data_IF_141404272848
#
_entry.id   IF_141404272848
#
_cell.length_a   1.000
_cell.length_b   1.000
_cell.length_c   1.000
_cell.angle_alpha   90.00
_cell.angle_beta   90.00
_cell.angle_gamma   90.00
#
_symmetry.space_group_name_H-M   'P 1'
#
loop_
_entity.id
_entity.type
_entity.pdbx_description
1 polymer ?
#
# COMPACT_ATOMS: atom_id res chain seq x y z
N UNK A 1 -22.32 -19.80 -34.55
CA UNK A 1 -21.56 -18.70 -34.75
C UNK A 1 -21.46 -17.87 -33.35
N UNK A 2 -20.58 -18.57 -32.51
CA UNK A 2 -20.67 -17.65 -30.93
C UNK A 2 -19.51 -16.27 -30.70
N UNK A 3 -20.28 -15.39 -30.16
CA UNK A 3 -20.30 -14.21 -29.91
C UNK A 3 -18.82 -14.16 -29.05
N UNK A 4 -17.86 -13.51 -29.09
CA UNK A 4 -16.45 -13.21 -28.75
C UNK A 4 -16.92 -12.14 -27.94
N UNK A 5 -17.19 -11.95 -26.57
CA UNK A 5 -17.38 -10.86 -25.47
C UNK A 5 -16.42 -10.88 -25.00
N UNK A 6 -15.19 -9.21 -25.55
CA UNK A 6 -14.71 -8.40 -24.55
C UNK A 6 -13.62 -8.64 -23.61
N UNK A 7 -12.51 -8.83 -24.00
CA UNK A 7 -11.56 -9.11 -23.03
C UNK A 7 -11.05 -7.82 -22.83
N UNK A 8 -11.48 -6.75 -23.55
CA UNK A 8 -10.74 -5.60 -22.82
C UNK A 8 -11.24 -4.72 -21.93
N UNK A 9 -12.21 -4.65 -21.55
CA UNK A 9 -13.00 -4.01 -20.16
C UNK A 9 -12.23 -3.84 -18.78
N UNK A 10 -11.10 -5.50 -18.77
CA UNK A 10 -10.71 -5.77 -17.44
C UNK A 10 -9.81 -4.76 -16.96
N UNK A 11 -8.65 -4.96 -18.24
CA UNK A 11 -7.69 -4.39 -18.32
C UNK A 11 -7.81 -2.48 -17.68
N UNK A 12 -8.43 -2.07 -18.48
CA UNK A 12 -8.81 -0.35 -17.82
C UNK A 12 -9.28 0.01 -16.65
N UNK A 13 -10.03 -0.89 -16.14
CA UNK A 13 -10.61 -1.13 -14.57
C UNK A 13 -9.87 -1.38 -13.87
N UNK A 14 -8.68 -1.90 -14.12
CA UNK A 14 -7.80 -2.10 -13.33
C UNK A 14 -6.28 -1.53 -12.95
N UNK A 15 -5.99 -0.49 -14.82
CA UNK A 15 -4.97 0.43 -14.40
C UNK A 15 -5.79 1.66 -14.07
N UNK A 16 -7.01 1.74 -13.96
CA UNK A 16 -7.73 3.34 -13.28
C UNK A 16 -7.58 3.23 -11.82
N UNK A 17 -7.48 1.99 -10.89
CA UNK A 17 -7.23 1.38 -9.89
C UNK A 17 -5.95 1.63 -9.00
N UNK A 18 -5.26 1.13 -9.90
CA UNK A 18 -3.58 1.33 -9.65
C UNK A 18 -3.64 2.82 -9.10
N UNK A 19 -3.88 3.72 -10.64
CA UNK A 19 -3.36 5.02 -10.85
C UNK A 19 -4.08 5.68 -9.72
N UNK A 20 -5.63 5.40 -9.30
CA UNK A 20 -6.25 5.52 -7.83
C UNK A 20 -5.11 5.67 -6.91
N UNK A 21 -4.56 4.42 -6.40
CA UNK A 21 -3.81 4.24 -5.47
C UNK A 21 -2.41 5.38 -5.61
N UNK A 22 -1.74 5.59 -6.87
CA UNK A 22 -1.25 6.30 -7.36
C UNK A 22 -1.23 7.52 -6.67
N UNK A 23 -2.56 7.81 -7.25
CA UNK A 23 -3.25 9.31 -6.70
C UNK A 23 -3.90 9.56 -5.25
N UNK A 24 -3.70 8.76 -4.80
CA UNK A 24 -4.23 8.70 -3.51
C UNK A 24 -3.44 8.63 -2.23
N UNK A 25 -1.72 8.13 -2.39
CA UNK A 25 -0.61 7.87 -2.20
C UNK A 25 -0.04 9.76 -2.45
N UNK A 26 -0.18 9.93 -3.52
CA UNK A 26 0.47 11.51 -4.05
C UNK A 26 -0.43 12.94 -3.25
N UNK A 27 -1.87 12.16 -3.28
CA UNK A 27 -2.95 13.34 -2.15
C UNK A 27 -2.53 13.75 -0.57
N UNK A 28 -2.43 12.06 -0.10
CA UNK A 28 -1.98 11.89 1.09
C UNK A 28 -0.22 12.48 1.06
N UNK A 29 -0.40 13.68 2.18
CA UNK A 29 0.58 14.89 2.68
C UNK A 29 1.53 13.90 3.85
N UNK A 30 2.10 12.88 3.08
CA UNK A 30 3.44 11.76 3.79
C UNK A 30 4.50 11.10 2.56
N UNK A 31 5.23 11.60 3.16
CA UNK A 31 6.88 11.55 2.18
C UNK A 31 6.80 10.20 1.77
N UNK A 32 6.79 10.39 0.36
CA UNK A 32 7.57 8.97 -0.87
C UNK A 32 8.76 8.68 -0.67
N UNK A 33 9.19 7.71 -0.30
CA UNK A 33 10.46 7.16 -0.20
C UNK A 33 10.77 6.18 -1.43
N UNK A 34 11.87 6.12 -1.51
CA UNK A 34 12.16 4.98 -2.65
C UNK A 34 12.68 3.65 -1.57
N UNK A 35 12.28 2.31 -2.11
CA UNK A 35 12.55 1.39 -1.10
C UNK A 35 13.42 0.80 -1.10
N UNK A 36 14.76 1.06 -2.10
CA UNK A 36 16.14 1.02 -1.88
C UNK A 36 16.47 1.85 -0.80
N UNK A 37 16.25 2.87 -0.48
CA UNK A 37 16.97 3.14 0.87
C UNK A 37 16.36 2.97 2.06
N UNK A 38 15.66 1.90 2.36
CA UNK A 38 15.05 0.48 3.34
C UNK A 38 16.24 -0.41 3.58
N UNK A 39 16.63 -0.61 4.88
CA UNK A 39 17.40 -1.51 5.51
C UNK A 39 16.30 -2.41 5.98
N UNK A 40 16.44 -3.84 5.90
CA UNK A 40 15.19 -4.42 6.61
C UNK A 40 16.51 -5.45 7.79
N UNK A 41 15.76 -5.07 9.09
CA UNK A 41 16.28 -5.34 10.27
C UNK A 41 15.84 -6.96 10.76
N UNK A 42 14.67 -6.80 11.02
CA UNK A 42 13.79 -7.92 11.79
C UNK A 42 12.75 -8.00 11.27
N UNK A 43 11.96 -9.29 11.31
CA UNK A 43 10.63 -9.80 11.44
C UNK A 43 10.20 -9.33 12.66
N UNK A 44 9.03 -8.57 12.68
CA UNK A 44 7.79 -8.31 13.77
C UNK A 44 6.75 -8.82 13.68
N UNK A 45 6.20 -9.33 12.76
CA UNK A 45 4.86 -10.17 12.97
C UNK A 45 4.32 -10.19 11.51
N UNK A 46 3.25 -10.92 11.71
CA UNK A 46 2.79 -11.07 10.38
C UNK A 46 1.11 -11.11 10.49
N UNK A 47 0.40 -10.68 9.71
CA UNK A 47 -1.34 -10.87 9.68
C UNK A 47 -1.59 -11.13 8.51
N UNK A 48 -2.83 -11.97 8.42
CA UNK A 48 -3.73 -12.52 7.41
C UNK A 48 -2.76 -11.77 5.53
N UNK A 49 -3.30 -10.12 5.72
CA UNK A 49 -2.74 -9.68 4.90
C UNK A 49 -1.67 -8.20 4.69
N UNK A 50 -1.12 -8.82 5.49
CA UNK A 50 0.79 -7.96 5.98
C UNK A 50 1.51 -8.70 6.53
N UNK A 51 2.99 -8.15 6.01
CA UNK A 51 3.80 -8.39 6.81
C UNK A 51 5.12 -7.09 7.43
N UNK A 52 4.67 -7.32 9.01
CA UNK A 52 5.66 -5.99 9.84
C UNK A 52 6.95 -6.80 10.07
N UNK A 53 7.73 -5.71 9.45
CA UNK A 53 9.39 -5.75 9.21
C UNK A 53 9.89 -4.60 10.27
N UNK A 54 11.02 -4.58 10.97
CA UNK A 54 11.74 -3.63 11.62
C UNK A 54 12.76 -2.92 10.52
N UNK A 55 12.59 -1.81 10.00
CA UNK A 55 13.46 -1.33 9.38
C UNK A 55 14.34 -0.11 9.92
N UNK A 56 15.68 0.13 9.23
CA UNK A 56 15.90 1.12 9.33
C UNK A 56 16.23 2.47 7.53
N UNK A 57 15.59 3.38 8.21
CA UNK A 57 15.75 4.17 6.77
C UNK A 57 16.56 5.74 7.15
N UNK A 58 17.56 6.13 7.00
CA UNK A 58 18.37 7.79 6.73
C UNK A 58 18.72 7.50 8.75
N UNK A 59 19.40 6.57 8.93
CA UNK A 59 19.45 6.14 10.83
C UNK A 59 18.30 6.04 11.75
N UNK A 60 16.87 6.45 11.16
CA UNK A 60 15.17 6.51 11.69
C UNK A 60 15.02 5.11 11.62
N UNK A 61 14.77 4.60 13.02
CA UNK A 61 14.32 2.66 13.12
C UNK A 61 13.01 3.08 12.81
N UNK A 62 12.23 2.21 11.79
CA UNK A 62 10.62 2.50 11.84
C UNK A 62 10.11 1.04 11.52
N UNK A 63 8.79 0.78 11.45
CA UNK A 63 8.56 -0.40 11.29
C UNK A 63 7.67 -0.42 9.96
N UNK A 64 7.97 -1.23 9.05
CA UNK A 64 7.13 -1.13 7.80
C UNK A 64 6.60 -2.34 7.60
N UNK A 65 5.14 -1.68 7.29
CA UNK A 65 3.92 -3.10 7.40
C UNK A 65 3.63 -3.37 5.48
N UNK A 66 4.29 -4.20 4.80
CA UNK A 66 4.17 -4.40 3.54
C UNK A 66 3.19 -5.42 3.61
N UNK A 67 2.38 -5.11 2.51
CA UNK A 67 0.96 -5.79 1.89
C UNK A 67 1.38 -6.92 1.02
N UNK A 68 0.47 -7.79 1.47
CA UNK A 68 0.63 -8.89 0.55
C UNK A 68 0.28 -9.22 -0.72
N UNK A 69 0.40 -8.06 -1.74
CA UNK A 69 -0.42 -8.14 -2.88
C UNK A 69 -0.12 -8.99 -3.97
N UNK A 70 1.21 -9.50 -4.11
CA UNK A 70 1.26 -10.68 -4.97
C UNK A 70 0.68 -11.72 -4.94
N UNK A 71 0.09 -12.15 -3.81
CA UNK A 71 -0.93 -13.34 -3.34
C UNK A 71 -1.83 -13.15 -3.90
N UNK A 72 -2.02 -12.42 -4.26
CA UNK A 72 -3.66 -11.65 -4.99
C UNK A 72 -3.50 -11.52 -6.62
N UNK A 73 -2.10 -11.25 -6.95
CA UNK A 73 -1.88 -10.70 -8.88
C UNK A 73 -2.68 -11.75 -9.39
N UNK A 74 -2.90 -13.14 -9.10
CA UNK A 74 -4.16 -13.77 -9.99
C UNK A 74 -5.21 -14.13 -10.10
N UNK A 75 -5.80 -13.80 -8.82
CA UNK A 75 -7.31 -13.13 -8.48
C UNK A 75 -7.12 -11.62 -8.50
N UNK A 76 -7.87 -11.38 -9.54
CA UNK A 76 -7.99 -9.93 -9.43
C UNK A 76 -9.23 -8.72 -8.64
N UNK A 77 -10.27 -9.50 -8.59
CA UNK A 77 -11.39 -8.85 -7.65
C UNK A 77 -10.86 -8.81 -6.47
N UNK A 78 -9.85 -9.50 -5.60
CA UNK A 78 -9.62 -9.86 -4.20
C UNK A 78 -8.39 -8.92 -4.07
N UNK A 79 -7.95 -9.03 -5.53
CA UNK A 79 -6.70 -7.71 -5.78
C UNK A 79 -7.00 -6.31 -5.39
N UNK A 80 -8.24 -5.69 -6.14
CA UNK A 80 -8.31 -4.96 -6.21
C UNK A 80 -9.92 -3.98 -4.43
N UNK A 81 -10.14 -5.31 -4.12
CA UNK A 81 -11.27 -4.94 -2.42
C UNK A 81 -9.79 -4.57 -1.87
N UNK A 82 -8.56 -5.54 -2.00
CA UNK A 82 -7.54 -5.24 -0.81
C UNK A 82 -7.10 -3.76 -1.68
N UNK A 83 -6.88 -3.31 -2.14
CA UNK A 83 -6.64 -1.93 -2.96
C UNK A 83 -7.41 -0.79 -2.63
N UNK A 84 -8.90 -1.21 -2.62
CA UNK A 84 -9.82 -0.08 -1.82
C UNK A 84 -9.71 0.08 -0.61
N UNK A 85 -9.47 -1.14 0.10
CA UNK A 85 -9.70 -1.27 1.60
C UNK A 85 -8.33 0.05 1.76
N UNK A 86 -6.68 -0.73 1.71
CA UNK A 86 -5.66 0.45 2.01
C UNK A 86 -5.93 2.14 1.26
N UNK A 87 -6.81 2.37 0.32
CA UNK A 87 -7.04 3.49 0.31
C UNK A 87 -8.01 4.41 1.49
N UNK A 88 -9.16 3.41 1.81
CA UNK A 88 -9.72 3.70 2.88
C UNK A 88 -8.98 4.16 3.86
N UNK A 89 -8.15 2.82 4.47
CA UNK A 89 -7.06 3.00 5.68
C UNK A 89 -6.37 4.14 5.84
N UNK A 90 -5.81 4.57 4.88
CA UNK A 90 -4.66 5.48 3.99
C UNK A 90 -4.76 6.70 5.01
N UNK A 91 -6.38 7.52 4.77
CA UNK A 91 -6.51 9.21 5.31
C UNK A 91 -6.72 8.83 6.64
N UNK A 92 -7.41 7.68 7.19
CA UNK A 92 -7.72 7.51 8.38
C UNK A 92 -6.38 8.35 9.50
N UNK A 93 -5.32 7.09 9.28
CA UNK A 93 -3.83 6.88 9.64
C UNK A 93 -3.09 8.47 9.26
N UNK A 94 -3.57 9.32 8.36
CA UNK A 94 -2.71 10.66 7.56
C UNK A 94 -3.65 11.43 8.27
N UNK A 95 -4.88 11.22 9.10
CA UNK A 95 -5.88 12.10 9.68
C UNK A 95 -4.67 13.58 10.79
N UNK A 96 -5.33 14.50 10.64
CA UNK A 96 -3.86 15.49 11.21
C UNK A 96 -4.47 15.34 12.98
N UNK A 97 -5.59 15.25 13.18
CA UNK A 97 -6.48 14.92 14.83
C UNK A 97 -5.70 14.00 15.57
N UNK A 98 -5.28 12.84 14.82
CA UNK A 98 -4.36 11.71 15.24
C UNK A 98 -3.03 12.04 15.17
N UNK A 99 -2.12 12.91 14.54
CA UNK A 99 -1.38 13.13 14.86
C UNK A 99 -0.47 13.39 15.72
N UNK A 100 0.59 13.40 16.58
CA UNK A 100 1.05 13.37 18.07
C UNK A 100 0.68 12.84 19.14
N UNK A 101 -0.64 12.25 18.59
CA UNK A 101 -1.28 11.25 19.83
C UNK A 101 -0.29 10.35 20.49
N UNK A 102 0.06 10.06 21.62
CA UNK A 102 1.02 9.48 22.72
C UNK A 102 0.67 7.69 22.38
N UNK A 103 -0.59 7.41 21.79
CA UNK A 103 -0.96 6.19 21.88
C UNK A 103 -1.32 5.78 20.60
N UNK A 104 -1.14 6.83 19.64
CA UNK A 104 -1.74 6.22 18.50
C UNK A 104 -0.14 5.94 17.40
N UNK A 105 -0.25 5.09 16.72
CA UNK A 105 0.59 4.75 15.85
C UNK A 105 0.90 5.70 14.02
N UNK A 106 1.62 6.95 14.32
CA UNK A 106 2.12 7.38 13.25
C UNK A 106 2.28 7.05 12.03
N UNK A 107 1.70 7.60 10.66
CA UNK A 107 2.05 7.16 9.65
C UNK A 107 3.13 7.85 9.12
N UNK A 108 4.55 7.57 8.91
CA UNK A 108 5.84 8.41 9.03
C UNK A 108 5.86 8.35 7.04
N UNK A 109 5.88 7.44 6.56
CA UNK A 109 6.51 7.24 5.27
C UNK A 109 5.53 6.16 4.26
N UNK A 110 5.32 6.37 2.94
CA UNK A 110 4.93 5.34 2.25
C UNK A 110 6.46 4.90 1.65
N UNK A 111 6.07 3.89 1.36
CA UNK A 111 7.23 3.47 0.44
C UNK A 111 6.89 2.53 -1.30
N UNK A 112 6.65 3.51 -2.31
CA UNK A 112 6.48 3.01 -3.82
C UNK A 112 7.27 2.41 -4.31
N UNK A 113 7.40 0.45 -4.49
CA UNK A 113 8.04 -0.26 -5.36
C UNK A 113 8.03 0.44 -6.78
N UNK A 114 8.88 1.49 -7.56
CA UNK A 114 8.59 1.86 -8.65
C UNK A 114 9.71 0.66 -9.57
N UNK A 115 9.10 -0.14 -10.63
CA UNK A 115 9.99 -0.92 -11.42
C UNK A 115 10.19 -0.26 -12.73
#
# INVERSE_FOLDING_TARGET
MIQSVSTTGQSVLQLQDLEAVHRAVQTISVKERSYKDLQEEAFLGEGETFVVKRCRTQGQLVAVMRLKLNLWATNTPKFFCRLQEVLIELPIMCWERLRGYPNILSLLLIFLCRR
#
